data_IF_001009882614
#
_entry.id   IF_001009882614
#
_cell.length_a   1.000
_cell.length_b   1.000
_cell.length_c   1.000
_cell.angle_alpha   90.00
_cell.angle_beta   90.00
_cell.angle_gamma   90.00
#
_symmetry.space_group_name_H-M   'P 1'
#
loop_
_entity.id
_entity.type
_entity.pdbx_description
1 polymer ?
#
# COMPACT_ATOMS: atom_id res chain seq x y z
N UNK A 1 -15.71 -6.39 0.29
CA UNK A 1 -15.04 -7.91 0.26
C UNK A 1 -14.41 -8.06 1.76
N UNK A 2 -15.23 -8.75 2.87
CA UNK A 2 -15.22 -8.74 4.12
C UNK A 2 -13.92 -9.59 4.45
N UNK A 3 -13.64 -10.53 3.62
CA UNK A 3 -12.38 -11.64 3.68
C UNK A 3 -10.94 -11.01 2.74
N UNK A 4 -11.17 -9.94 1.99
CA UNK A 4 -9.59 -9.13 1.30
C UNK A 4 -8.65 -8.45 2.25
N UNK A 5 -7.67 -9.14 2.80
CA UNK A 5 -6.18 -8.42 3.34
C UNK A 5 -5.54 -7.68 2.17
N UNK A 6 -5.21 -6.37 2.73
CA UNK A 6 -4.72 -5.52 1.84
C UNK A 6 -3.00 -5.28 2.58
N UNK A 7 -2.29 -5.01 1.82
CA UNK A 7 -0.80 -4.36 1.76
C UNK A 7 -0.23 -3.08 0.84
N UNK A 8 -0.63 -1.58 1.62
CA UNK A 8 -0.54 -0.51 0.82
C UNK A 8 0.86 -0.73 0.85
N UNK A 9 1.87 -0.07 -0.04
CA UNK A 9 2.98 -0.19 -0.26
C UNK A 9 3.06 1.26 -0.98
N UNK A 10 3.83 2.64 0.24
CA UNK A 10 3.89 3.71 -0.30
C UNK A 10 5.47 3.96 0.37
N UNK A 11 5.76 5.33 0.14
CA UNK A 11 6.73 6.21 0.94
C UNK A 11 6.40 5.96 2.75
N UNK A 12 7.50 6.56 3.73
CA UNK A 12 6.90 6.36 4.79
C UNK A 12 6.14 7.22 5.15
N UNK A 13 5.76 8.41 4.43
CA UNK A 13 5.13 9.68 4.67
C UNK A 13 3.33 9.20 4.87
N UNK A 14 3.20 8.78 3.46
CA UNK A 14 2.35 8.09 3.00
C UNK A 14 1.52 7.04 3.67
N UNK A 15 2.27 5.82 4.09
CA UNK A 15 2.25 4.60 4.51
C UNK A 15 1.49 5.34 5.72
N UNK A 16 2.34 6.66 6.87
CA UNK A 16 1.82 7.42 8.01
C UNK A 16 0.34 8.30 7.77
N UNK A 17 0.27 9.06 6.74
CA UNK A 17 -1.10 9.41 6.84
C UNK A 17 -2.16 8.46 6.57
N UNK A 18 -1.84 7.18 5.44
CA UNK A 18 -2.84 6.03 4.90
C UNK A 18 -3.36 5.70 6.38
N UNK A 19 -2.35 5.08 7.14
CA UNK A 19 -2.99 4.81 8.60
C UNK A 19 -3.50 5.16 9.87
N UNK A 20 -3.91 7.14 9.54
CA UNK A 20 -4.45 7.65 10.48
C UNK A 20 -6.13 7.68 9.43
N UNK A 21 -6.23 7.78 8.27
CA UNK A 21 -7.00 7.86 7.23
C UNK A 21 -7.89 6.08 7.41
N UNK A 22 -7.42 5.16 7.73
CA UNK A 22 -7.68 4.09 7.93
C UNK A 22 -7.68 3.50 9.45
N UNK A 23 -7.60 4.45 10.44
CA UNK A 23 -8.36 3.62 11.69
C UNK A 23 -9.39 4.18 11.80
N UNK A 24 -10.08 5.11 10.66
CA UNK A 24 -11.70 5.81 11.36
C UNK A 24 -12.28 4.69 10.23
N UNK A 25 -11.89 3.50 9.34
CA UNK A 25 -12.59 2.88 8.50
C UNK A 25 -13.36 1.33 9.63
N UNK A 26 -14.34 0.46 9.41
CA UNK A 26 -14.22 -0.46 9.32
C UNK A 26 -13.31 -1.86 9.15
N UNK A 27 -12.29 -1.50 8.09
CA UNK A 27 -11.82 -2.16 7.62
C UNK A 27 -9.94 -2.28 7.92
N UNK A 28 -10.01 -1.14 9.06
CA UNK A 28 -8.67 -0.99 9.16
C UNK A 28 -7.68 -2.12 9.46
N UNK A 29 -8.32 -3.00 10.67
CA UNK A 29 -7.74 -4.37 10.76
C UNK A 29 -6.95 -5.11 9.85
N UNK A 30 -7.48 -4.66 8.16
CA UNK A 30 -7.38 -5.62 7.13
C UNK A 30 -6.45 -4.92 6.45
N UNK A 31 -6.18 -3.80 6.29
CA UNK A 31 -5.38 -3.01 5.54
C UNK A 31 -3.69 -2.74 6.31
N UNK A 32 -2.93 -3.48 5.87
CA UNK A 32 -1.52 -3.01 6.28
C UNK A 32 -0.92 -2.32 6.00
N UNK A 33 0.38 -1.52 6.04
CA UNK A 33 1.13 -0.76 5.21
C UNK A 33 3.05 -0.93 5.78
N UNK A 34 3.23 -0.82 4.02
CA UNK A 34 4.47 -1.35 4.36
C UNK A 34 4.98 -0.40 3.19
N UNK A 35 5.98 0.36 4.06
CA UNK A 35 7.09 1.88 3.90
C UNK A 35 7.94 1.06 2.75
N UNK A 36 8.53 1.93 1.62
CA UNK A 36 9.49 1.04 0.77
C UNK A 36 9.13 2.34 -0.40
N UNK A 37 10.47 2.40 -1.18
CA UNK A 37 10.51 2.74 -2.84
C UNK A 37 9.88 1.57 -3.76
N UNK A 38 8.74 1.56 -4.06
CA UNK A 38 8.51 0.54 -5.04
C UNK A 38 9.27 0.05 -6.54
N UNK A 39 10.42 1.18 -6.52
CA UNK A 39 10.93 1.44 -7.80
C UNK A 39 12.76 0.14 -7.45
N UNK A 40 12.67 0.65 -6.09
CA UNK A 40 14.65 0.45 -5.79
C UNK A 40 14.33 -1.08 -4.81
N UNK A 41 13.35 -1.04 -4.03
CA UNK A 41 13.55 -1.85 -2.85
C UNK A 41 12.40 -3.39 -3.49
N UNK A 42 12.75 -4.21 -2.11
CA UNK A 42 11.82 -5.63 -2.36
C UNK A 42 10.36 -5.27 -1.99
N UNK A 43 9.93 -5.24 -2.94
CA UNK A 43 8.11 -5.76 -2.85
C UNK A 43 7.91 -7.05 -2.08
N UNK A 44 6.89 -6.79 -1.30
CA UNK A 44 6.39 -8.05 -0.52
C UNK A 44 6.03 -9.10 -1.70
N UNK A 45 5.45 -9.97 -1.12
CA UNK A 45 5.09 -10.93 -2.20
C UNK A 45 4.15 -12.00 -1.27
N UNK A 46 3.49 -12.85 -2.58
CA UNK A 46 2.26 -13.92 -1.79
C UNK A 46 0.83 -13.30 -2.08
N UNK A 47 1.08 -12.30 -2.82
CA UNK A 47 -0.12 -11.45 -3.28
C UNK A 47 -1.35 -12.02 -4.56
N UNK A 48 -2.58 -12.56 -4.32
CA UNK A 48 -2.88 -13.13 -5.33
C UNK A 48 -3.52 -11.81 -6.91
N UNK A 49 -3.11 -10.74 -6.06
CA UNK A 49 -3.56 -9.30 -6.83
C UNK A 49 -2.95 -8.41 -6.56
N UNK A 50 -2.36 -7.55 -7.56
CA UNK A 50 -1.27 -6.52 -7.59
C UNK A 50 -1.78 -5.40 -8.05
N UNK A 51 -1.86 -4.12 -7.91
CA UNK A 51 -2.80 -3.02 -7.90
C UNK A 51 -2.01 -1.57 -7.94
N UNK A 52 -2.22 -1.06 -8.98
CA UNK A 52 -1.24 0.18 -9.18
C UNK A 52 -1.92 0.99 -8.98
N UNK A 53 -2.15 1.82 -8.15
CA UNK A 53 -3.40 2.85 -8.33
C UNK A 53 -3.09 4.17 -8.34
N UNK A 54 -3.40 5.43 -8.89
CA UNK A 54 -3.59 6.46 -8.44
C UNK A 54 -1.95 7.12 -8.12
N UNK A 55 -0.64 6.19 -9.67
CA UNK A 55 0.31 6.55 -9.61
C UNK A 55 1.13 7.72 -10.72
N UNK A 56 1.93 8.60 -10.50
CA UNK A 56 2.46 9.41 -11.93
C UNK A 56 3.06 8.51 -12.78
N UNK A 57 3.82 8.95 -13.62
CA UNK A 57 4.40 8.36 -14.74
C UNK A 57 5.34 7.94 -14.07
N UNK A 58 5.98 6.88 -14.23
CA UNK A 58 7.43 6.47 -13.87
C UNK A 58 8.44 7.08 -14.80
N UNK A 59 8.97 8.22 -14.69
CA UNK A 59 10.18 8.83 -15.77
C UNK A 59 11.04 8.02 -16.21
N UNK A 60 11.15 7.66 -17.58
CA UNK A 60 12.04 6.60 -18.58
C UNK A 60 13.41 7.07 -17.58
N UNK A 61 13.78 6.55 -17.33
CA UNK A 61 15.18 6.04 -16.59
C UNK A 61 16.14 6.38 -17.75
#
# INVERSE_FOLDING_TARGET
>A
YPELYAIVVDIPNVCKAGREIAGNMEEHDRIAYYPADFVLDELPKGFDIVMVCDIGQYDSL
#
